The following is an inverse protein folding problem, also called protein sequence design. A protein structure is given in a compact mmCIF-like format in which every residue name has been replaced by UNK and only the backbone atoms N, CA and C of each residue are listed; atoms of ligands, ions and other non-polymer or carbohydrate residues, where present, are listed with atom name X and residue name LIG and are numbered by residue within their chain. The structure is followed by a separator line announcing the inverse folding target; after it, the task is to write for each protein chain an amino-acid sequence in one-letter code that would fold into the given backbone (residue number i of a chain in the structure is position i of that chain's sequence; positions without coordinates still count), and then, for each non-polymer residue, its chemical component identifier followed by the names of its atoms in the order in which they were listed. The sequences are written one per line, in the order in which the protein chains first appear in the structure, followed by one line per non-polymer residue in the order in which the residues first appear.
data_IF_744165629725
#
_entry.id   IF_744165629725
#
_cell.length_a   1.000
_cell.length_b   1.000
_cell.length_c   1.000
_cell.angle_alpha   90.00
_cell.angle_beta   90.00
_cell.angle_gamma   90.00
#
_symmetry.space_group_name_H-M   'P 1'
#
loop_
_entity.id
_entity.type
_entity.pdbx_description
1 polymer ?
#
# COMPACT_ATOMS: atom_id res chain seq x y z
N UNK A 1 12.75 3.73 -5.04
CA UNK A 1 11.18 3.91 -6.09
C UNK A 1 12.25 4.69 -6.99
N UNK A 2 13.37 5.75 -6.86
CA UNK A 2 13.68 6.63 -8.05
C UNK A 2 15.25 6.55 -8.54
N UNK A 3 16.20 5.40 -7.55
CA UNK A 3 16.92 4.58 -7.92
C UNK A 3 18.48 5.85 -7.90
N UNK A 4 18.16 6.51 -7.04
CA UNK A 4 19.29 7.58 -6.74
C UNK A 4 20.74 6.76 -5.83
N UNK A 5 21.06 5.89 -6.62
CA UNK A 5 22.12 4.99 -5.53
C UNK A 5 23.23 5.50 -6.98
N UNK A 6 24.24 4.94 -6.07
CA UNK A 6 26.08 5.20 -6.96
C UNK A 6 26.89 3.74 -6.39
N UNK A 7 27.06 2.81 -7.38
CA UNK A 7 27.89 1.55 -7.07
C UNK A 7 29.33 2.24 -7.09
N UNK A 8 29.62 2.02 -5.76
CA UNK A 8 31.01 2.39 -4.68
C UNK A 8 31.68 0.79 -4.82
N UNK A 9 32.64 0.42 -5.39
CA UNK A 9 33.19 -1.18 -6.01
C UNK A 9 31.55 -1.78 -5.66
N UNK A 10 31.78 -2.91 -4.54
CA UNK A 10 30.48 -3.96 -4.90
C UNK A 10 29.31 -3.51 -4.08
N UNK A 11 29.44 -2.36 -3.15
CA UNK A 11 28.39 -1.75 -3.15
C UNK A 11 27.21 -1.00 -3.70
N UNK A 12 25.93 -0.84 -3.47
CA UNK A 12 24.68 0.32 -3.67
C UNK A 12 24.91 1.36 -2.59
N UNK A 13 25.16 2.65 -2.86
CA UNK A 13 25.28 3.79 -1.79
C UNK A 13 23.97 4.68 -2.23
N UNK A 14 23.06 4.71 -1.40
CA UNK A 14 22.14 5.59 -1.34
C UNK A 14 22.33 7.20 -1.22
N UNK A 15 22.11 7.51 -2.32
CA UNK A 15 22.69 9.26 -2.96
C UNK A 15 21.51 10.40 -2.50
N UNK A 16 20.09 9.84 -1.58
CA UNK A 16 19.46 11.14 -1.50
C UNK A 16 20.15 12.14 -0.01
N UNK A 17 19.63 13.08 -0.08
CA UNK A 17 20.22 14.14 0.66
C UNK A 17 20.33 13.90 2.14
N UNK A 18 21.11 14.01 2.99
CA UNK A 18 21.05 14.11 4.18
C UNK A 18 20.26 14.97 4.55
N UNK A 19 19.70 15.87 3.86
CA UNK A 19 18.90 17.10 4.62
C UNK A 19 17.43 16.98 4.29
N UNK A 20 17.23 15.60 3.66
CA UNK A 20 15.45 15.12 3.29
C UNK A 20 15.01 14.54 5.15
N UNK A 21 13.91 15.47 5.07
CA UNK A 21 13.16 14.93 6.14
C UNK A 21 12.88 13.34 5.62
N UNK A 22 13.13 12.37 6.86
CA UNK A 22 12.40 11.12 6.97
C UNK A 22 11.60 10.66 7.80
N UNK A 23 9.86 10.11 7.22
CA UNK A 23 9.37 10.18 8.18
C UNK A 23 8.67 8.12 7.42
N UNK A 24 7.91 7.63 8.78
CA UNK A 24 7.39 6.16 8.51
C UNK A 24 5.82 6.71 7.95
N UNK A 25 5.68 7.78 8.10
CA UNK A 25 3.80 8.20 8.05
C UNK A 25 3.57 8.72 7.12
N UNK A 26 3.08 8.38 6.09
CA UNK A 26 1.82 9.32 4.76
C UNK A 26 1.56 10.62 5.50
N UNK A 27 0.65 10.47 6.38
CA UNK A 27 -0.19 11.95 7.28
C UNK A 27 1.01 12.34 7.63
N UNK A 28 2.01 12.60 8.10
CA UNK A 28 3.12 13.12 8.12
C UNK A 28 3.46 14.27 7.77
N UNK A 29 4.26 13.14 6.24
CA UNK A 29 4.97 14.02 5.04
C UNK A 29 4.26 14.47 3.91
N UNK A 30 2.56 14.71 4.07
CA UNK A 30 1.65 15.15 3.63
C UNK A 30 1.36 16.72 4.37
N UNK A 31 1.60 17.01 5.52
CA UNK A 31 1.51 18.37 6.43
C UNK A 31 2.26 18.70 6.15
N UNK A 32 3.71 18.23 6.08
CA UNK A 32 4.89 18.57 5.71
C UNK A 32 4.68 19.42 4.81
N UNK A 33 4.50 18.69 3.51
CA UNK A 33 4.82 18.94 1.98
C UNK A 33 3.43 20.12 1.87
N UNK A 34 2.49 20.12 2.39
CA UNK A 34 1.39 21.06 2.37
C UNK A 34 1.87 22.18 3.33
N UNK A 35 2.62 22.41 4.07
CA UNK A 35 3.28 23.47 5.35
C UNK A 35 4.32 24.22 4.45
N UNK A 36 4.46 23.74 3.19
CA UNK A 36 6.47 24.63 2.66
C UNK A 36 6.09 24.29 1.04
N UNK A 37 5.89 25.68 0.60
CA UNK A 37 6.00 25.81 -0.54
C UNK A 37 7.08 25.24 -1.54
N UNK A 38 8.44 25.28 -0.81
CA UNK A 38 9.13 24.57 -1.13
C UNK A 38 9.62 23.47 -1.23
N UNK A 39 8.52 22.34 -0.64
CA UNK A 39 9.08 21.32 -0.05
C UNK A 39 8.52 19.89 -1.37
N UNK A 40 8.94 19.26 -1.33
CA UNK A 40 8.52 17.88 -2.64
C UNK A 40 8.48 16.73 -1.73
N UNK A 41 7.53 15.87 -1.87
CA UNK A 41 6.82 14.35 -1.31
C UNK A 41 7.30 13.55 -2.17
N UNK A 42 7.05 12.13 -2.01
CA UNK A 42 5.90 11.32 -2.35
C UNK A 42 5.07 10.12 -1.51
N UNK A 43 4.25 10.16 -2.26
CA UNK A 43 2.76 9.10 -0.99
C UNK A 43 2.67 7.87 -2.36
N UNK A 44 1.55 7.02 -1.93
CA UNK A 44 0.57 6.14 -2.73
C UNK A 44 -0.05 6.97 -3.02
N UNK A 45 -1.10 6.85 -4.68
CA UNK A 45 -1.91 7.20 -5.38
C UNK A 45 -3.35 7.70 -4.63
N UNK A 46 -3.60 6.26 -3.82
CA UNK A 46 -4.65 6.32 -3.15
C UNK A 46 -4.34 6.98 -1.87
N UNK A 47 -3.65 7.51 -1.24
CA UNK A 47 -3.03 8.61 -0.29
C UNK A 47 -3.36 10.03 -0.87
N UNK A 48 -3.08 10.76 -1.79
CA UNK A 48 -3.47 11.98 -2.81
C UNK A 48 -5.02 12.43 -2.56
N UNK A 49 -4.62 13.89 -1.64
CA UNK A 49 -5.91 14.69 -1.23
C UNK A 49 -5.96 16.05 -2.09
N UNK A 50 -6.37 16.67 -1.66
CA UNK A 50 -6.62 18.43 -2.24
C UNK A 50 -5.89 19.57 -1.22
N UNK A 51 -5.15 18.94 -0.51
CA UNK A 51 -3.74 19.24 0.39
C UNK A 51 -2.63 19.78 -0.18
N UNK A 52 -2.46 18.81 -1.15
CA UNK A 52 -0.75 19.14 -2.19
C UNK A 52 -1.50 18.79 -3.31
N UNK A 53 -0.40 19.44 -4.18
CA UNK A 53 -0.41 19.02 -5.77
C UNK A 53 0.39 17.95 -6.00
N UNK A 54 -0.01 17.07 -6.94
CA UNK A 54 0.35 16.06 -7.61
C UNK A 54 1.12 16.33 -8.83
N UNK A 55 2.75 15.95 -8.74
CA UNK A 55 3.47 16.51 -10.11
C UNK A 55 3.27 15.70 -11.24
N UNK A 56 3.16 16.27 -12.50
CA UNK A 56 3.44 15.77 -13.50
C UNK A 56 4.77 14.74 -13.90
N UNK A 57 4.94 13.85 -14.35
CA UNK A 57 6.09 13.36 -14.95
C UNK A 57 6.20 12.93 -16.07
N UNK A 58 7.17 13.57 -16.76
CA UNK A 58 7.54 14.14 -18.30
C UNK A 58 5.86 14.01 -18.74
N UNK A 59 5.41 15.08 -18.22
CA UNK A 59 4.26 15.34 -19.07
C UNK A 59 2.59 14.79 -18.13
N UNK A 60 3.00 13.67 -18.00
CA UNK A 60 2.04 12.24 -17.85
C UNK A 60 1.27 13.26 -16.10
N UNK A 61 -0.17 13.05 -16.26
CA UNK A 61 -0.41 12.60 -14.86
C UNK A 61 -0.62 11.65 -13.89
N UNK A 62 -0.25 11.67 -12.52
CA UNK A 62 -0.36 10.64 -11.60
C UNK A 62 -2.10 10.50 -11.35
N UNK A 63 -2.49 9.58 -12.57
CA UNK A 63 -3.72 9.04 -12.39
C UNK A 63 -3.81 7.26 -12.77
N UNK A 64 -4.74 6.92 -11.88
CA UNK A 64 -5.16 5.02 -12.19
C UNK A 64 -4.86 4.34 -13.28
N UNK A 65 -5.63 5.28 -14.55
CA UNK A 65 -5.57 4.84 -15.46
C UNK A 65 -3.90 5.02 -16.24
N UNK A 66 -3.46 6.25 -16.15
CA UNK A 66 -1.85 6.12 -16.38
C UNK A 66 -1.13 5.20 -16.13
N UNK A 67 -0.82 4.95 -14.72
CA UNK A 67 -0.22 3.96 -13.83
C UNK A 67 -0.63 2.45 -14.12
N UNK A 68 -1.55 2.10 -14.94
CA UNK A 68 -2.40 1.10 -15.08
C UNK A 68 -2.04 0.69 -16.64
N UNK A 69 -1.52 1.88 -17.26
CA UNK A 69 -0.99 1.53 -18.68
C UNK A 69 0.46 1.90 -19.20
N UNK A 70 0.61 2.12 -17.55
CA UNK A 70 2.55 2.14 -18.04
C UNK A 70 2.84 3.56 -18.48
N UNK A 71 1.91 4.47 -18.55
CA UNK A 71 2.30 5.85 -19.35
C UNK A 71 2.80 6.85 -18.26
N UNK A 72 2.49 6.50 -17.02
CA UNK A 72 3.12 6.76 -15.69
C UNK A 72 4.07 5.93 -14.86
N UNK A 73 5.20 6.58 -15.26
CA UNK A 73 6.70 6.15 -15.22
C UNK A 73 7.08 5.77 -13.38
N UNK A 74 6.85 6.28 -12.64
CA UNK A 74 6.76 6.63 -11.51
C UNK A 74 5.83 5.29 -10.57
N UNK A 75 5.91 4.29 -10.25
CA UNK A 75 4.72 3.23 -10.11
C UNK A 75 5.27 1.66 -9.36
N UNK A 76 5.19 1.14 -8.79
CA UNK A 76 5.59 0.15 -7.60
C UNK A 76 4.11 -0.84 -7.54
N UNK A 77 4.42 -2.03 -7.65
CA UNK A 77 3.24 -2.55 -6.89
C UNK A 77 3.70 -3.05 -5.20
N UNK A 78 2.25 -2.79 -4.54
CA UNK A 78 2.17 -3.48 -3.24
C UNK A 78 2.18 -4.75 -3.16
N UNK A 79 3.11 -5.42 -1.96
CA UNK A 79 3.26 -7.03 -2.12
C UNK A 79 2.89 -7.67 -0.97
N UNK A 80 2.10 -8.39 -0.91
CA UNK A 80 1.38 -9.03 0.50
C UNK A 80 2.32 -10.02 0.91
N UNK A 81 3.14 -10.37 2.21
CA UNK A 81 3.91 -11.56 2.87
C UNK A 81 3.29 -12.11 3.60
N UNK A 82 3.58 -13.74 3.29
CA UNK A 82 2.90 -14.45 4.84
C UNK A 82 3.97 -15.43 4.71
N UNK A 83 4.30 -16.18 5.87
CA UNK A 83 5.01 -16.98 6.29
C UNK A 83 4.60 -18.39 5.93
N UNK A 84 5.47 -19.56 6.29
CA UNK A 84 5.02 -20.94 5.46
C UNK A 84 4.01 -21.23 6.74
N UNK A 85 4.11 -20.58 8.15
CA UNK A 85 3.08 -20.87 8.98
C UNK A 85 1.87 -19.97 9.05
N UNK A 86 1.17 -19.66 8.36
CA UNK A 86 0.28 -19.21 8.10
C UNK A 86 -1.18 -19.24 8.56
N UNK A 87 -2.25 -18.74 9.07
CA UNK A 87 -3.11 -19.61 9.96
C UNK A 87 -3.97 -19.85 9.14
N UNK A 88 -5.32 -20.65 9.23
CA UNK A 88 -6.34 -20.37 7.92
C UNK A 88 -7.06 -18.99 8.06
N UNK A 89 -7.02 -18.27 9.71
CA UNK A 89 -7.66 -16.98 9.20
C UNK A 89 -6.80 -16.48 8.10
N UNK A 90 -5.31 -16.27 8.55
CA UNK A 90 -4.53 -15.81 7.48
C UNK A 90 -5.03 -15.88 5.63
N UNK A 91 -4.58 -17.02 5.69
CA UNK A 91 -5.08 -17.06 4.42
C UNK A 91 -6.43 -16.77 3.54
N UNK A 92 -7.18 -17.24 4.71
CA UNK A 92 -8.57 -17.03 4.22
C UNK A 92 -8.73 -14.89 4.07
N UNK A 93 -7.92 -14.22 4.86
CA UNK A 93 -8.22 -13.25 4.46
C UNK A 93 -7.73 -12.73 3.66
N UNK A 94 -6.09 -13.12 3.37
CA UNK A 94 -5.55 -13.23 1.76
C UNK A 94 -6.48 -13.05 0.86
N UNK A 95 -7.31 -14.44 0.48
CA UNK A 95 -8.04 -15.09 -0.41
C UNK A 95 -9.27 -14.14 -0.45
N UNK A 96 -9.92 -13.08 0.40
CA UNK A 96 -10.14 -12.23 0.48
C UNK A 96 -9.99 -10.89 -0.17
N UNK A 97 -8.68 -10.70 0.32
CA UNK A 97 -8.36 -9.62 -1.08
C UNK A 97 -7.82 -9.60 -1.74
N UNK A 98 -7.72 -10.74 -2.44
CA UNK A 98 -7.37 -11.22 -3.98
C UNK A 98 -8.97 -11.51 -4.21
N UNK A 99 -10.02 -11.47 -4.01
CA UNK A 99 -11.25 -11.79 -4.60
C UNK A 99 -11.73 -10.31 -5.49
N UNK A 100 -13.23 -10.37 -6.18
CA UNK A 100 -13.44 -9.44 -7.07
C UNK A 100 -14.00 -8.46 -5.88
N UNK A 101 -14.59 -8.89 -4.77
CA UNK A 101 -15.10 -8.16 -3.21
C UNK A 101 -13.76 -7.11 -3.04
N UNK A 102 -12.78 -7.87 -2.70
CA UNK A 102 -11.71 -6.97 -1.99
C UNK A 102 -10.94 -6.23 -2.94
N UNK A 103 -10.76 -6.72 -4.11
CA UNK A 103 -9.99 -6.08 -5.20
C UNK A 103 -10.72 -4.54 -5.94
N UNK A 104 -12.54 -4.37 -5.43
CA UNK A 104 -12.87 -3.76 -5.72
C UNK A 104 -12.99 -2.53 -4.43
N UNK A 105 -12.92 -2.57 -3.65
CA UNK A 105 -12.34 -1.76 -2.08
C UNK A 105 -10.86 -1.40 -3.38
N UNK A 106 -10.10 -1.68 -3.14
CA UNK A 106 -8.28 -1.93 -3.71
C UNK A 106 -8.91 -0.57 -4.79
N UNK A 107 -9.59 -0.55 -5.81
CA UNK A 107 -10.17 0.57 -6.62
C UNK A 107 -10.67 1.44 -6.20
N UNK A 108 -12.03 1.25 -5.12
CA UNK A 108 -12.74 2.43 -4.85
C UNK A 108 -12.21 3.18 -3.63
N UNK A 109 -10.59 2.96 -3.40
CA UNK A 109 -9.78 3.80 -2.47
C UNK A 109 -8.88 4.07 -3.56
N UNK A 110 -9.09 3.98 -4.83
CA UNK A 110 -7.82 4.67 -5.54
C UNK A 110 -6.73 4.12 -5.93
N UNK A 111 -6.79 2.60 -5.32
CA UNK A 111 -5.21 2.05 -5.58
C UNK A 111 -5.56 0.99 -7.06
N UNK A 112 -5.07 0.72 -7.57
CA UNK A 112 -4.66 -0.23 -8.83
C UNK A 112 -5.09 -1.53 -8.57
N UNK A 113 -6.34 -2.31 -8.90
CA UNK A 113 -6.35 -3.64 -8.56
C UNK A 113 -5.44 -4.28 -9.41
N UNK A 114 -5.03 -5.73 -8.66
CA UNK A 114 -4.02 -6.38 -9.44
C UNK A 114 -4.84 -7.44 -10.13
N UNK A 115 -5.52 -8.13 -9.63
CA UNK A 115 -6.77 -9.33 -10.72
C UNK A 115 -7.49 -8.98 -10.72
N UNK A 116 -7.83 -8.39 -12.45
CA UNK A 116 -8.42 -8.16 -13.19
C UNK A 116 -10.10 -8.93 -13.54
N UNK A 117 -9.36 -10.49 -12.77
CA UNK A 117 -10.49 -11.40 -13.74
C UNK A 117 -10.93 -12.07 -12.09
N UNK A 118 -10.48 -11.61 -11.08
CA UNK A 118 -11.10 -12.18 -9.53
C UNK A 118 -12.09 -12.81 -9.85
N UNK A 119 -12.02 -13.98 -8.86
CA UNK A 119 -13.68 -14.42 -8.67
C UNK A 119 -14.20 -14.04 -7.35
N UNK A 120 -15.41 -14.09 -7.55
CA UNK A 120 -15.94 -13.44 -6.16
C UNK A 120 -15.57 -14.15 -4.57
N UNK A 121 -15.72 -13.42 -3.50
CA UNK A 121 -15.15 -14.26 -2.22
C UNK A 121 -16.07 -15.17 -1.69
N UNK A 122 -15.93 -16.68 -1.73
CA UNK A 122 -16.69 -17.65 -1.15
C UNK A 122 -15.78 -17.55 0.66
N UNK A 123 -16.71 -17.09 1.25
CA UNK A 123 -16.17 -17.58 2.46
C UNK A 123 -15.93 -18.78 3.12
N UNK A 124 -15.34 -19.52 3.88
CA UNK A 124 -14.56 -21.02 4.39
C UNK A 124 -15.49 -20.91 5.36
N UNK A 125 -15.87 -22.26 6.02
CA UNK A 125 -16.39 -22.42 7.08
C UNK A 125 -15.69 -22.66 7.88
N UNK A 126 -16.04 -22.18 9.12
CA UNK A 126 -15.37 -22.15 10.61
C UNK A 126 -13.89 -21.47 10.72
N UNK A 127 -13.50 -20.81 9.37
CA UNK A 127 -12.96 -19.99 10.00
C UNK A 127 -12.87 -18.81 10.85
N UNK A 128 -11.48 -19.07 11.99
CA UNK A 128 -12.10 -18.07 13.05
C UNK A 128 -10.38 -17.87 13.55
N UNK A 129 -10.29 -16.94 14.66
CA UNK A 129 -8.61 -16.55 14.81
C UNK A 129 -8.62 -15.05 14.52
N UNK A 130 -7.31 -15.10 15.28
CA UNK A 130 -6.25 -13.83 14.93
C UNK A 130 -5.39 -13.60 14.26
N UNK A 131 -5.47 -12.28 13.03
CA UNK A 131 -4.60 -12.11 12.52
C UNK A 131 -4.04 -10.35 12.51
N UNK A 132 -2.72 -10.73 12.51
CA UNK A 132 -1.67 -9.79 12.46
C UNK A 132 -1.28 -9.31 11.69
N UNK A 133 -1.82 -8.01 10.90
CA UNK A 133 -1.07 -7.54 9.44
C UNK A 133 0.00 -6.21 9.67
N UNK A 134 1.02 -6.01 9.65
CA UNK A 134 1.59 -4.78 9.45
C UNK A 134 2.36 -4.63 8.59
N UNK A 135 2.91 -3.20 8.43
CA UNK A 135 3.78 -2.95 6.86
C UNK A 135 3.20 -1.85 7.08
N UNK A 136 3.52 -1.10 5.96
CA UNK A 136 3.96 0.40 5.38
C UNK A 136 2.50 1.13 5.51
N UNK A 137 2.82 2.02 6.28
CA UNK A 137 1.76 3.41 6.24
C UNK A 137 0.68 3.63 4.93
N UNK A 138 1.69 3.69 3.33
CA UNK A 138 0.73 3.92 2.79
C UNK A 138 0.02 2.68 2.15
N UNK A 139 -0.18 1.50 3.08
CA UNK A 139 -1.24 0.47 2.39
C UNK A 139 -1.97 0.80 3.78
N UNK A 140 -2.21 1.21 4.70
CA UNK A 140 -2.60 1.05 5.97
C UNK A 140 -4.44 1.66 5.76
N UNK A 141 -4.32 2.77 4.68
CA UNK A 141 -5.96 3.13 4.36
C UNK A 141 -6.67 1.96 3.93
N UNK A 142 -5.96 1.60 2.90
CA UNK A 142 -6.98 0.26 1.92
C UNK A 142 -7.22 -0.97 2.50
N UNK A 143 -5.70 -1.09 3.77
CA UNK A 143 -5.95 -2.31 4.59
C UNK A 143 -7.40 -2.31 5.54
N UNK A 144 -7.43 -1.14 6.20
CA UNK A 144 -8.59 -1.18 7.12
C UNK A 144 -9.80 -0.83 6.36
N UNK A 145 -9.93 -0.46 5.08
CA UNK A 145 -11.44 -1.13 4.81
C UNK A 145 -11.28 -2.24 4.31
N UNK A 146 -10.25 -2.92 3.50
CA UNK A 146 -10.61 -4.11 3.46
C UNK A 146 -10.62 -5.20 4.87
N UNK A 147 -10.22 -4.86 5.65
CA UNK A 147 -10.37 -5.13 7.28
C UNK A 147 -12.13 -5.28 7.20
N UNK A 148 -12.20 -4.19 7.56
CA UNK A 148 -14.05 -3.61 7.97
C UNK A 148 -14.90 -4.52 7.21
N UNK A 149 -14.32 -4.83 5.76
CA UNK A 149 -15.38 -5.28 4.92
C UNK A 149 -15.45 -6.76 5.22
N UNK A 150 -14.27 -7.67 5.26
CA UNK A 150 -13.42 -8.74 5.43
C UNK A 150 -14.55 -8.98 6.78
N UNK A 151 -14.60 -8.21 7.92
CA UNK A 151 -15.11 -8.76 9.28
C UNK A 151 -16.40 -8.54 9.07
N UNK A 152 -17.39 -8.29 8.24
CA UNK A 152 -18.67 -8.08 7.98
C UNK A 152 -19.12 -9.48 7.11
N UNK A 153 -18.37 -10.02 6.94
CA UNK A 153 -18.65 -11.45 6.13
C UNK A 153 -18.14 -12.63 7.36
N UNK A 154 -16.76 -12.67 7.74
CA UNK A 154 -16.35 -13.31 9.33
C UNK A 154 -16.23 -12.98 9.89
N UNK A 155 -17.10 -13.24 11.35
CA UNK A 155 -17.40 -12.74 12.64
C UNK A 155 -16.37 -13.45 12.83
N UNK A 156 -16.09 -14.34 12.86
CA UNK A 156 -15.58 -15.29 14.03
C UNK A 156 -13.81 -14.92 13.72
N UNK A 157 -13.41 -14.18 13.26
CA UNK A 157 -11.86 -13.75 12.40
C UNK A 157 -11.61 -12.32 13.27
N UNK A 158 -10.71 -11.89 13.80
CA UNK A 158 -10.58 -10.65 14.54
C UNK A 158 -8.90 -10.14 13.45
N UNK A 159 -8.98 -9.04 13.07
CA UNK A 159 -7.90 -8.58 12.37
C UNK A 159 -7.16 -7.20 12.84
N UNK A 160 -5.97 -7.22 13.63
CA UNK A 160 -5.28 -6.27 13.83
C UNK A 160 -4.14 -5.96 13.12
N UNK A 161 -4.73 -4.60 12.84
CA UNK A 161 -3.44 -3.56 11.37
C UNK A 161 -2.54 -2.72 12.30
N UNK A 162 -1.09 -3.10 11.91
CA UNK A 162 -0.47 -2.46 12.51
C UNK A 162 0.91 -1.37 11.40
N UNK A 163 0.25 0.25 11.59
CA UNK A 163 1.12 0.83 11.03
C UNK A 163 2.32 0.90 11.30
N UNK A 164 3.25 0.36 10.04
CA UNK A 164 4.68 0.79 10.75
C UNK A 164 5.60 1.21 8.77
N UNK A 165 7.16 1.19 8.86
CA UNK A 165 7.60 1.29 7.95
C UNK A 165 7.58 -0.68 7.26
N UNK A 166 7.70 -0.42 5.34
CA UNK A 166 8.13 -1.99 4.84
C UNK A 166 8.64 -3.15 5.48
N UNK A 167 10.12 -2.59 5.81
CA UNK A 167 10.94 -3.23 7.21
C UNK A 167 10.97 -3.47 8.38
N UNK A 168 10.20 -3.10 8.80
CA UNK A 168 9.38 -3.12 9.94
C UNK A 168 8.73 -4.53 10.42
N UNK A 169 7.54 -3.89 9.40
CA UNK A 169 6.51 -5.12 8.87
C UNK A 169 6.87 -6.54 8.82
N UNK A 170 8.10 -6.97 7.90
CA UNK A 170 8.76 -7.86 7.43
C UNK A 170 9.59 -8.68 8.75
N UNK A 171 9.39 -7.66 9.50
CA UNK A 171 10.39 -8.42 11.11
C UNK A 171 9.10 -9.00 12.23
#
# INVERSE_FOLDING_TARGET
LFGIEEKQGDEKVDMTTEDASITNSTSVMMTTVAGDENAIGYISLGSLDDTVKAVKIDGVEATVDNVSNDSYKIARPFNILTSDKESDAAKDFVNYIMSSDGQKIVEDNGYIKEAADAKAYEAADGVSGKVVVAGSSSVTPVMEKLKEAYLAVNKDAEIEVQESDSTTGMT
#
